data_IF_329726778648
#
_entry.id   IF_329726778648
#
_cell.length_a   1.000
_cell.length_b   1.000
_cell.length_c   1.000
_cell.angle_alpha   90.00
_cell.angle_beta   90.00
_cell.angle_gamma   90.00
#
_symmetry.space_group_name_H-M   'P 1'
#
loop_
_entity.id
_entity.type
_entity.pdbx_description
1 polymer ?
#
# COMPACT_ATOMS: atom_id res chain seq x y z
N UNK A 1 -6.06 -0.57 2.17
CA UNK A 1 -5.62 -1.43 3.40
C UNK A 1 -4.15 -2.05 2.69
N UNK A 2 -3.39 -1.93 3.85
CA UNK A 2 -1.81 -2.29 3.54
C UNK A 2 -1.36 -3.81 3.78
N UNK A 3 -0.94 -4.66 3.38
CA UNK A 3 -0.37 -5.78 3.77
C UNK A 3 1.25 -5.64 3.81
N UNK A 4 1.85 -5.72 5.19
CA UNK A 4 2.95 -5.46 5.36
C UNK A 4 3.89 -7.00 5.50
N UNK A 5 5.40 -6.76 5.48
CA UNK A 5 6.46 -7.76 5.74
C UNK A 5 7.23 -7.13 7.06
N UNK A 6 7.98 -8.17 7.58
CA UNK A 6 9.02 -7.89 8.54
C UNK A 6 10.17 -8.63 8.34
N UNK A 7 10.91 -7.86 8.69
CA UNK A 7 12.54 -8.14 8.48
C UNK A 7 13.63 -8.40 9.41
N UNK A 8 13.77 -9.50 9.99
CA UNK A 8 14.91 -9.74 10.65
C UNK A 8 15.23 -8.83 12.86
N UNK A 9 15.16 -10.04 13.19
CA UNK A 9 15.80 -9.72 14.68
C UNK A 9 16.93 -9.73 14.94
N UNK A 10 18.23 -8.47 14.31
CA UNK A 10 19.63 -8.25 14.73
C UNK A 10 19.59 -7.53 15.99
N UNK A 11 20.37 -7.37 16.57
CA UNK A 11 20.47 -6.87 17.92
C UNK A 11 21.18 -5.60 17.58
N UNK A 12 21.31 -4.46 16.18
CA UNK A 12 21.79 -4.08 15.78
C UNK A 12 20.95 -2.68 15.27
N UNK A 13 19.38 -3.25 15.37
CA UNK A 13 18.54 -2.25 14.78
C UNK A 13 18.16 -0.73 15.39
N UNK A 14 18.31 -0.04 14.92
CA UNK A 14 17.71 1.47 15.20
C UNK A 14 16.07 1.14 15.56
N UNK A 15 15.79 1.82 16.92
CA UNK A 15 14.33 1.57 17.08
C UNK A 15 13.96 2.86 16.58
N UNK A 16 12.79 2.58 15.16
CA UNK A 16 11.83 2.89 14.45
C UNK A 16 10.86 3.54 15.49
N UNK A 17 10.26 4.62 15.21
CA UNK A 17 8.91 5.39 15.49
C UNK A 17 7.91 5.26 14.97
N UNK A 18 6.96 4.95 15.93
CA UNK A 18 5.57 4.61 15.78
C UNK A 18 4.31 5.16 15.09
N UNK A 19 4.90 6.22 14.37
CA UNK A 19 4.38 7.57 13.13
C UNK A 19 4.00 6.65 12.31
N UNK A 20 5.04 6.23 11.90
CA UNK A 20 5.23 5.61 10.55
C UNK A 20 5.31 3.86 9.91
N UNK A 21 5.43 2.97 11.10
CA UNK A 21 5.49 2.16 11.09
C UNK A 21 4.75 1.23 9.83
N UNK A 22 4.54 1.22 8.87
CA UNK A 22 3.51 0.64 7.86
C UNK A 22 3.93 -1.40 7.92
N UNK A 23 5.15 -1.68 8.38
CA UNK A 23 5.41 -3.19 8.54
C UNK A 23 5.38 -4.02 9.61
N UNK A 24 4.68 -3.45 10.81
CA UNK A 24 4.14 -3.56 11.99
C UNK A 24 4.64 -4.23 12.68
N UNK A 25 6.47 -3.88 12.56
CA UNK A 25 7.40 -4.29 13.27
C UNK A 25 6.92 -4.47 14.97
N UNK A 26 7.43 -4.97 15.40
CA UNK A 26 7.57 -4.75 17.15
C UNK A 26 8.53 -3.95 17.09
N UNK A 27 7.89 -2.33 17.34
CA UNK A 27 9.31 -1.32 17.85
C UNK A 27 9.62 -1.77 19.35
N UNK A 28 10.57 -2.20 19.78
CA UNK A 28 10.68 -2.21 20.65
C UNK A 28 11.39 -1.08 21.60
N UNK A 29 10.58 -0.53 22.09
CA UNK A 29 10.25 0.60 22.60
C UNK A 29 10.99 0.20 24.20
N UNK A 30 12.45 1.10 24.31
CA UNK A 30 13.10 1.85 25.14
C UNK A 30 12.94 0.72 26.50
N UNK A 31 12.80 -0.36 26.85
CA UNK A 31 13.10 -1.25 28.27
C UNK A 31 11.78 -0.97 29.00
N UNK A 32 10.51 0.09 28.06
CA UNK A 32 9.24 -0.20 28.37
C UNK A 32 8.33 -0.87 28.25
N UNK A 33 7.63 -2.32 28.56
CA UNK A 33 7.01 -3.16 27.92
C UNK A 33 5.86 -2.34 27.64
N UNK A 34 4.98 -2.58 26.58
CA UNK A 34 3.87 -1.92 26.16
C UNK A 34 2.65 -2.40 27.53
N UNK A 35 2.61 -1.02 27.99
CA UNK A 35 1.73 -0.95 29.10
C UNK A 35 0.31 -0.71 28.47
N UNK A 36 -0.27 -2.08 28.07
CA UNK A 36 -1.93 -2.03 28.28
C UNK A 36 -1.95 -1.45 28.94
N UNK A 37 -2.96 0.11 28.84
CA UNK A 37 -2.93 0.47 30.44
C UNK A 37 -4.31 0.25 30.65
N UNK A 38 -4.03 -0.77 31.27
CA UNK A 38 -5.41 -1.33 32.55
C UNK A 38 -5.12 -0.59 33.92
N UNK A 39 -6.29 0.39 34.07
CA UNK A 39 -6.37 1.49 35.25
C UNK A 39 -5.61 0.95 36.18
N UNK A 40 -5.08 -0.20 36.59
CA UNK A 40 -4.47 -0.62 38.09
C UNK A 40 -3.03 -0.64 38.28
N UNK A 41 -2.71 0.02 38.90
CA UNK A 41 -1.23 0.37 39.20
C UNK A 41 -0.41 -0.32 39.71
N UNK A 42 -1.45 -1.35 40.24
CA UNK A 42 -0.68 -2.43 41.49
C UNK A 42 -0.32 -3.86 41.16
N UNK A 43 -0.81 -3.96 39.44
CA UNK A 43 -0.30 -4.93 38.49
C UNK A 43 1.51 -4.65 37.88
N UNK A 44 2.35 -5.26 38.82
CA UNK A 44 3.73 -4.96 38.19
C UNK A 44 4.15 -6.53 37.74
N UNK A 45 4.30 -6.64 36.32
CA UNK A 45 5.14 -8.19 36.23
C UNK A 45 3.93 -9.09 35.41
N UNK A 46 4.66 -9.75 34.54
CA UNK A 46 3.38 -10.76 33.53
C UNK A 46 2.66 -11.53 34.79
N UNK A 47 1.56 -11.29 35.29
CA UNK A 47 0.19 -11.75 36.12
C UNK A 47 -0.49 -13.08 35.12
N UNK A 48 0.60 -13.53 34.08
CA UNK A 48 0.02 -14.61 32.73
C UNK A 48 -1.36 -14.78 33.24
N UNK A 49 -1.88 -15.43 34.30
CA UNK A 49 -3.37 -15.96 34.75
C UNK A 49 -4.11 -14.66 34.77
N UNK A 50 -3.88 -13.72 35.48
CA UNK A 50 -5.17 -12.30 35.74
C UNK A 50 -4.39 -12.01 34.04
N UNK A 51 -3.93 -11.58 33.53
CA UNK A 51 -3.45 -10.86 32.08
C UNK A 51 -4.41 -11.54 31.10
N UNK A 52 -4.54 -13.31 31.27
CA UNK A 52 -5.19 -13.98 30.22
C UNK A 52 -6.97 -14.02 30.78
N UNK A 53 -7.04 -13.82 32.03
CA UNK A 53 -8.52 -13.67 32.60
C UNK A 53 -9.23 -11.89 32.19
N UNK A 54 -8.31 -11.66 31.83
CA UNK A 54 -8.87 -9.45 31.43
C UNK A 54 -8.81 -9.92 29.99
N UNK A 55 -8.02 -10.26 29.47
CA UNK A 55 -8.02 -10.52 28.34
C UNK A 55 -9.39 -11.26 27.44
N UNK A 56 -9.54 -12.47 28.37
CA UNK A 56 -10.24 -13.00 27.69
C UNK A 56 -12.11 -12.61 27.53
N UNK A 57 -11.91 -11.30 28.34
CA UNK A 57 -13.45 -10.45 28.27
C UNK A 57 -13.56 -9.66 27.32
N UNK A 58 -12.41 -9.72 26.54
CA UNK A 58 -12.35 -8.89 25.39
C UNK A 58 -11.61 -9.63 23.63
N UNK A 59 -11.65 -10.94 24.02
CA UNK A 59 -11.17 -12.14 22.96
C UNK A 59 -12.73 -12.33 22.37
N UNK A 60 -12.95 -11.82 21.23
CA UNK A 60 -13.49 -12.18 19.81
C UNK A 60 -13.28 -13.14 18.90
N UNK A 61 -13.54 -14.73 19.16
CA UNK A 61 -13.33 -15.73 18.81
C UNK A 61 -13.27 -15.90 17.41
N UNK A 62 -12.10 -16.57 16.83
CA UNK A 62 -12.33 -16.34 15.19
C UNK A 62 -12.54 -18.03 14.64
N UNK A 63 -13.61 -18.54 14.51
CA UNK A 63 -14.00 -19.71 13.92
C UNK A 63 -13.33 -20.13 13.07
N UNK A 64 -12.78 -19.55 12.36
CA UNK A 64 -11.82 -20.42 10.23
C UNK A 64 -10.62 -19.13 10.35
N UNK A 65 -10.07 -19.63 9.31
CA UNK A 65 -8.93 -18.62 8.60
C UNK A 65 -9.58 -19.05 7.08
N UNK A 66 -10.70 -19.86 7.05
CA UNK A 66 -10.86 -20.07 5.60
C UNK A 66 -11.57 -18.69 5.02
N UNK A 67 -11.30 -18.04 3.69
CA UNK A 67 -10.90 -17.14 2.88
C UNK A 67 -12.16 -17.65 2.14
N UNK A 68 -12.62 -18.62 2.02
CA UNK A 68 -14.13 -18.95 1.00
C UNK A 68 -15.44 -19.35 2.14
N UNK A 69 -15.32 -19.14 3.50
CA UNK A 69 -16.60 -19.09 4.20
C UNK A 69 -17.24 -17.62 4.18
N UNK A 70 -18.52 -17.63 3.40
CA UNK A 70 -19.17 -16.48 3.39
C UNK A 70 -19.53 -16.26 4.75
N UNK A 71 -19.87 -16.83 6.13
CA UNK A 71 -19.94 -16.25 7.08
C UNK A 71 -18.90 -15.21 7.57
N UNK A 72 -19.39 -13.92 7.86
CA UNK A 72 -18.22 -13.08 8.81
C UNK A 72 -18.64 -12.25 10.04
N UNK A 73 -19.75 -12.85 10.28
CA UNK A 73 -19.98 -12.68 11.64
C UNK A 73 -19.04 -12.53 12.85
N UNK A 74 -18.01 -13.43 12.88
CA UNK A 74 -16.94 -13.25 13.91
C UNK A 74 -16.03 -11.66 13.47
N UNK A 75 -16.26 -11.75 12.02
CA UNK A 75 -15.09 -10.11 11.69
C UNK A 75 -16.01 -8.73 11.99
N UNK A 76 -17.00 -9.14 12.02
CA UNK A 76 -18.29 -7.79 12.67
C UNK A 76 -17.73 -6.92 13.78
N UNK A 77 -17.22 -7.45 14.91
CA UNK A 77 -16.00 -6.74 15.65
C UNK A 77 -14.92 -5.72 14.90
N UNK A 78 -14.47 -6.33 13.94
CA UNK A 78 -13.35 -5.78 13.28
C UNK A 78 -14.37 -4.64 12.30
N UNK A 79 -15.40 -4.79 12.09
CA UNK A 79 -15.93 -4.22 10.81
C UNK A 79 -15.90 -2.88 12.00
N UNK A 80 -16.96 -2.72 12.82
CA UNK A 80 -17.04 -1.68 13.73
C UNK A 80 -15.74 -0.56 13.90
N UNK A 81 -14.78 -1.03 14.07
CA UNK A 81 -13.28 -0.82 14.56
C UNK A 81 -12.73 0.32 13.23
N UNK A 82 -13.46 -0.67 12.02
CA UNK A 82 -12.43 -0.54 10.42
C UNK A 82 -13.68 1.10 10.26
N UNK A 83 -14.89 1.05 10.36
CA UNK A 83 -15.62 1.59 9.94
C UNK A 83 -15.50 3.16 9.88
N UNK A 84 -14.86 3.80 10.38
CA UNK A 84 -14.32 5.11 11.36
C UNK A 84 -13.25 5.39 10.45
N UNK A 85 -12.55 4.52 9.69
CA UNK A 85 -10.87 4.08 9.79
C UNK A 85 -10.99 4.65 7.60
N UNK A 86 -10.33 5.60 7.32
CA UNK A 86 -9.55 5.63 5.61
C UNK A 86 -8.82 4.49 5.44
N UNK A 87 -8.24 4.18 6.16
CA UNK A 87 -6.84 2.99 5.82
C UNK A 87 -7.06 2.31 7.35
N UNK A 88 -6.98 0.62 6.71
CA UNK A 88 -6.84 -0.35 7.75
C UNK A 88 -5.26 -0.99 7.02
N UNK A 89 -4.59 -1.05 8.41
CA UNK A 89 -3.33 -2.22 8.06
C UNK A 89 -3.37 -3.67 8.35
N UNK A 90 -2.86 -4.72 7.74
CA UNK A 90 -2.93 -5.56 8.27
C UNK A 90 -1.48 -6.52 8.51
N UNK A 91 -0.54 -6.26 9.27
CA UNK A 91 0.45 -7.00 9.76
C UNK A 91 0.36 -8.28 9.75
N UNK A 92 1.57 -8.91 9.96
CA UNK A 92 1.99 -10.74 9.87
C UNK A 92 2.70 -10.81 11.41
N UNK A 93 3.00 -11.76 11.62
CA UNK A 93 4.09 -12.40 12.63
C UNK A 93 4.84 -13.01 12.30
N UNK A 94 4.80 -13.81 10.88
CA UNK A 94 5.50 -14.41 9.78
C UNK A 94 5.50 -13.79 8.53
N UNK A 95 6.12 -14.47 7.69
CA UNK A 95 6.11 -14.39 6.20
C UNK A 95 5.52 -15.51 5.56
N UNK A 96 5.49 -16.79 6.16
CA UNK A 96 5.43 -18.38 5.77
C UNK A 96 4.56 -19.30 6.82
N UNK A 97 3.10 -18.09 7.40
CA UNK A 97 2.43 -18.51 8.05
C UNK A 97 1.72 -18.98 6.98
N UNK A 98 0.88 -19.99 6.15
CA UNK A 98 -0.71 -20.61 5.89
C UNK A 98 -1.97 -19.67 6.49
N UNK A 99 -1.96 -19.68 7.57
CA UNK A 99 -3.29 -19.46 8.69
C UNK A 99 -3.36 -17.83 8.70
N UNK A 100 -1.63 -16.99 8.33
CA UNK A 100 -1.66 -15.60 8.79
C UNK A 100 -2.41 -15.13 7.03
N UNK A 101 -1.80 -15.57 6.01
CA UNK A 101 -1.92 -15.36 4.88
C UNK A 101 -3.57 -15.98 4.23
N UNK A 102 -3.93 -16.34 4.49
CA UNK A 102 -5.56 -17.20 4.67
C UNK A 102 -6.49 -16.40 5.30
N UNK A 103 -6.17 -16.31 6.77
CA UNK A 103 -7.11 -15.03 7.53
C UNK A 103 -6.62 -13.65 7.09
N UNK A 104 -5.47 -13.09 6.25
CA UNK A 104 -5.71 -11.94 5.94
C UNK A 104 -6.34 -11.65 4.59
N UNK A 105 -6.29 -12.77 3.63
CA UNK A 105 -7.17 -13.26 2.45
C UNK A 105 -9.35 -12.77 3.23
N UNK A 106 -9.14 -13.64 3.99
CA UNK A 106 -10.65 -13.57 4.82
C UNK A 106 -11.02 -12.11 5.48
N UNK A 107 -10.22 -11.47 5.87
CA UNK A 107 -10.29 -9.95 6.22
C UNK A 107 -10.24 -8.97 4.87
N UNK A 108 -9.18 -9.25 4.03
CA UNK A 108 -9.55 -8.54 2.78
C UNK A 108 -11.12 -8.39 2.03
N UNK A 109 -11.55 -9.89 1.94
CA UNK A 109 -12.28 -9.94 1.28
C UNK A 109 -13.92 -9.40 2.18
N UNK A 110 -14.01 -9.73 3.44
CA UNK A 110 -14.91 -9.24 4.39
C UNK A 110 -14.66 -7.29 4.03
N UNK A 111 -13.60 -6.56 4.33
CA UNK A 111 -13.69 -5.74 4.67
C UNK A 111 -13.68 -4.68 3.18
N UNK A 112 -13.57 -5.57 2.06
CA UNK A 112 -14.02 -4.74 0.73
C UNK A 112 -15.38 -5.17 0.22
N UNK A 113 -15.94 -6.38 1.01
CA UNK A 113 -17.25 -7.06 0.62
C UNK A 113 -18.47 -6.29 1.23
N UNK A 114 -18.37 -5.88 2.86
CA UNK A 114 -18.80 -5.19 3.48
C UNK A 114 -18.52 -3.80 4.38
N UNK A 115 -17.48 -3.27 4.23
CA UNK A 115 -17.33 -2.34 4.53
C UNK A 115 -16.64 -1.45 3.74
N UNK A 116 -16.73 -1.80 2.41
CA UNK A 116 -16.53 -0.81 1.48
C UNK A 116 -15.14 -0.52 0.77
N UNK A 117 -14.08 -0.93 1.42
CA UNK A 117 -12.59 -0.62 0.85
C UNK A 117 -12.46 -1.15 -0.62
N UNK A 118 -11.74 -0.26 -1.53
CA UNK A 118 -11.73 -0.84 -2.69
C UNK A 118 -9.97 -0.25 -3.33
N UNK A 119 -9.31 -0.21 -2.14
CA UNK A 119 -7.37 -0.39 -2.69
C UNK A 119 -6.72 -1.22 -1.42
N UNK A 120 -6.48 -2.33 -2.12
CA UNK A 120 -4.86 -3.32 -1.61
C UNK A 120 -3.88 -2.98 -2.27
N UNK A 121 -3.13 -2.14 -1.22
CA UNK A 121 -1.96 -2.28 -1.24
C UNK A 121 -1.28 -3.38 -0.36
N UNK A 122 0.20 -3.36 -1.23
CA UNK A 122 0.92 -4.70 -0.34
C UNK A 122 2.01 -4.05 -0.91
N UNK A 123 3.33 -4.67 0.20
CA UNK A 123 4.22 -4.34 0.84
C UNK A 123 5.41 -5.31 -0.48
N UNK A 124 5.24 -4.52 -1.94
CA UNK A 124 5.80 -4.56 -2.67
C UNK A 124 6.05 -3.69 -3.92
N UNK A 125 7.03 -3.86 -4.69
CA UNK A 125 7.36 -2.96 -5.38
C UNK A 125 6.50 -2.23 -6.36
N UNK A 126 5.76 -0.91 -6.12
CA UNK A 126 4.76 -0.73 -6.97
C UNK A 126 5.07 -1.18 -8.58
N UNK A 127 5.73 -0.61 -9.75
CA UNK A 127 5.42 -0.92 -10.65
C UNK A 127 5.17 -2.35 -11.16
N UNK A 128 5.85 -3.80 -10.48
CA UNK A 128 5.38 -4.98 -10.45
C UNK A 128 3.73 -5.28 -9.80
N UNK A 129 3.84 -4.74 -8.73
CA UNK A 129 2.02 -4.94 -8.38
C UNK A 129 1.11 -4.21 -9.31
N UNK A 130 1.58 -3.18 -10.11
CA UNK A 130 0.77 -2.47 -10.97
C UNK A 130 0.01 -3.58 -12.23
N UNK A 131 1.27 -4.31 -12.30
CA UNK A 131 1.02 -5.35 -13.37
C UNK A 131 0.15 -6.38 -12.84
N UNK A 132 0.22 -6.65 -11.61
CA UNK A 132 -0.97 -7.87 -10.66
C UNK A 132 -2.56 -6.92 -10.90
N UNK A 133 -2.35 -5.40 -10.77
CA UNK A 133 -3.76 -4.99 -10.92
C UNK A 133 -4.15 -4.93 -12.26
N UNK A 134 -3.28 -5.09 -13.63
CA UNK A 134 -3.63 -5.31 -14.46
C UNK A 134 -4.36 -6.62 -15.52
N UNK A 135 -3.65 -7.61 -14.02
CA UNK A 135 -4.27 -9.17 -14.07
C UNK A 135 -5.66 -8.86 -13.54
N UNK A 136 -6.10 -8.25 -12.23
CA UNK A 136 -7.42 -7.72 -11.58
C UNK A 136 -8.17 -7.64 -12.59
N UNK A 137 -7.72 -6.26 -13.11
CA UNK A 137 -8.76 -5.25 -13.86
C UNK A 137 -9.48 -6.25 -14.99
N UNK A 138 -8.53 -6.21 -16.23
CA UNK A 138 -8.40 -6.31 -17.40
C UNK A 138 -7.50 -8.15 -18.01
N UNK A 139 -7.28 -8.62 -16.81
CA UNK A 139 -6.87 -10.33 -17.01
C UNK A 139 -6.21 -10.53 -18.06
N UNK A 140 -5.04 -9.31 -17.78
CA UNK A 140 -3.40 -9.54 -18.52
C UNK A 140 -2.45 -10.44 -18.18
N UNK A 141 -1.85 -11.27 -18.63
CA UNK A 141 -0.84 -11.98 -18.01
C UNK A 141 -1.45 -13.04 -17.06
N UNK A 142 -0.17 -13.68 -16.81
CA UNK A 142 -0.29 -15.11 -15.74
C UNK A 142 0.08 -14.90 -14.68
N UNK A 143 -1.01 -15.13 -13.69
CA UNK A 143 -0.57 -14.51 -12.06
C UNK A 143 -0.31 -15.40 -11.73
N UNK A 144 0.40 -16.08 -11.62
CA UNK A 144 1.35 -16.38 -11.08
C UNK A 144 3.26 -16.47 -11.43
N UNK A 145 3.36 -16.03 -13.06
CA UNK A 145 4.63 -15.14 -13.50
C UNK A 145 4.25 -13.63 -13.09
N UNK A 146 2.97 -13.20 -13.01
CA UNK A 146 3.17 -11.83 -12.34
C UNK A 146 3.52 -11.41 -10.77
N UNK A 147 2.99 -12.79 -9.65
CA UNK A 147 3.46 -12.57 -8.67
C UNK A 147 4.70 -13.13 -8.16
N UNK A 148 5.15 -13.61 -8.94
CA UNK A 148 7.27 -14.20 -9.03
C UNK A 148 7.83 -12.72 -9.57
N UNK A 149 7.18 -12.11 -10.58
CA UNK A 149 7.58 -11.09 -11.16
C UNK A 149 7.14 -9.75 -9.98
N UNK A 150 6.90 -10.10 -8.79
CA UNK A 150 7.45 -8.88 -7.61
C UNK A 150 8.84 -8.91 -6.71
N UNK A 151 9.35 -10.09 -7.06
CA UNK A 151 10.74 -10.61 -6.99
C UNK A 151 10.97 -10.68 -5.07
N UNK A 152 9.59 -9.95 -4.25
CA UNK A 152 9.65 -10.84 -3.04
C UNK A 152 9.34 -11.95 -2.92
N UNK A 153 9.83 -12.96 -1.92
CA UNK A 153 9.39 -14.19 -1.96
C UNK A 153 8.14 -14.55 -0.37
N UNK A 154 7.68 -13.85 -0.36
CA UNK A 154 7.17 -13.94 0.96
C UNK A 154 5.54 -14.24 0.04
N UNK A 155 5.10 -13.41 -0.99
CA UNK A 155 4.20 -13.32 -1.70
C UNK A 155 4.07 -14.49 -2.66
N UNK A 156 4.93 -15.33 -3.19
CA UNK A 156 5.29 -16.14 -4.04
C UNK A 156 4.19 -17.67 -3.56
N UNK A 157 3.18 -17.27 -3.24
CA UNK A 157 2.34 -18.96 -2.56
C UNK A 157 1.00 -18.72 -3.43
N UNK A 158 0.41 -19.91 -2.39
CA UNK A 158 -1.09 -20.40 -3.39
C UNK A 158 -2.09 -19.00 -2.71
N UNK A 159 -1.86 -18.84 -1.55
CA UNK A 159 -2.52 -18.02 -0.78
C UNK A 159 -3.20 -16.30 -1.08
N UNK A 160 -1.55 -16.13 -1.79
CA UNK A 160 -1.82 -14.64 -2.89
C UNK A 160 -2.21 -14.94 -3.63
N UNK A 161 -2.01 -15.95 -4.86
CA UNK A 161 -2.33 -16.26 -5.52
C UNK A 161 -4.23 -16.74 -5.88
N UNK A 162 -4.78 -17.19 -4.82
CA UNK A 162 -5.68 -17.41 -4.45
C UNK A 162 -6.92 -16.08 -4.28
N UNK A 163 -6.21 -15.16 -3.64
CA UNK A 163 -6.55 -13.50 -3.32
C UNK A 163 -6.43 -12.69 -4.45
N UNK A 164 -5.42 -12.94 -5.40
CA UNK A 164 -5.19 -12.52 -6.12
C UNK A 164 -6.60 -12.86 -7.76
N UNK A 165 -6.92 -13.90 -7.76
CA UNK A 165 -7.79 -14.88 -8.92
C UNK A 165 -9.39 -14.24 -7.79
N UNK A 166 -9.84 -14.43 -7.10
CA UNK A 166 -11.12 -13.82 -6.14
C UNK A 166 -10.79 -12.16 -6.78
N UNK A 167 -9.69 -11.30 -6.70
CA UNK A 167 -10.12 -9.87 -7.24
C UNK A 167 -10.33 -10.02 -8.06
N UNK A 168 -9.84 -10.70 -9.82
CA UNK A 168 -10.05 -10.82 -10.62
C UNK A 168 -11.28 -10.96 -10.98
N UNK A 169 -12.23 -12.14 -9.89
CA UNK A 169 -13.64 -12.17 -9.67
C UNK A 169 -14.48 -11.16 -9.57
N UNK A 170 -14.10 -10.80 -8.57
CA UNK A 170 -14.21 -9.98 -7.62
C UNK A 170 -14.41 -8.26 -8.71
N UNK A 171 -13.71 -8.33 -9.71
CA UNK A 171 -13.94 -6.70 -10.89
C UNK A 171 -14.66 -7.39 -11.94
N UNK A 172 -14.90 -8.60 -12.15
CA UNK A 172 -15.31 -9.26 -13.42
C UNK A 172 -16.56 -7.96 -14.38
N UNK A 173 -17.09 -7.92 -13.24
CA UNK A 173 -18.40 -7.15 -13.67
C UNK A 173 -18.16 -5.43 -14.10
N UNK A 174 -17.36 -4.88 -13.00
CA UNK A 174 -16.67 -3.66 -12.91
C UNK A 174 -15.32 -3.58 -12.19
N UNK A 175 -14.59 -2.59 -12.02
CA UNK A 175 -13.52 -2.51 -11.39
C UNK A 175 -14.25 -1.84 -10.04
N UNK A 176 -14.01 -2.76 -9.23
CA UNK A 176 -14.39 -2.55 -7.72
C UNK A 176 -13.68 -2.55 -6.72
N UNK A 177 -11.93 -3.27 -6.59
CA UNK A 177 -11.03 -3.13 -6.21
C UNK A 177 -9.59 -3.34 -6.79
N UNK A 178 -8.79 -2.06 -6.60
CA UNK A 178 -7.16 -2.04 -7.04
C UNK A 178 -6.32 -2.32 -6.35
N UNK A 179 -5.95 -3.07 -7.20
CA UNK A 179 -3.92 -3.59 -6.13
C UNK A 179 -2.86 -2.86 -6.26
N UNK A 180 -1.97 -2.20 -5.58
CA UNK A 180 -0.86 -1.40 -5.89
C UNK A 180 -0.13 -1.96 -4.99
N UNK A 181 1.55 -1.96 -5.40
CA UNK A 181 2.53 -2.10 -4.21
C UNK A 181 2.36 -0.61 -3.40
N UNK A 182 3.29 -0.10 -2.22
CA UNK A 182 3.62 1.00 -1.47
C UNK A 182 5.11 0.99 -1.75
N UNK A 183 5.94 -0.30 -1.40
CA UNK A 183 7.40 -0.53 -1.46
C UNK A 183 8.26 -0.23 -2.71
N UNK A 184 9.00 0.37 -2.21
CA UNK A 184 10.49 0.84 -2.32
C UNK A 184 11.88 0.51 -2.64
N UNK A 185 11.90 -0.45 -2.06
CA UNK A 185 13.38 -1.02 -1.88
C UNK A 185 14.11 -1.41 -3.38
N UNK A 186 13.44 -1.64 -4.86
CA UNK A 186 14.06 -2.08 -6.22
C UNK A 186 14.08 -0.97 -6.46
N UNK A 187 15.57 -0.09 -6.35
CA UNK A 187 15.47 1.24 -7.32
C UNK A 187 15.71 1.24 -9.10
N UNK A 188 16.06 0.07 -9.23
CA UNK A 188 15.98 -0.45 -10.67
C UNK A 188 14.95 -0.37 -11.24
N UNK A 189 13.73 -0.96 -10.68
CA UNK A 189 12.62 -1.32 -11.01
C UNK A 189 11.80 -0.26 -11.50
N UNK A 190 11.55 0.59 -9.94
CA UNK A 190 11.68 2.19 -9.81
C UNK A 190 11.50 3.10 -11.62
N UNK A 191 13.24 2.89 -11.41
CA UNK A 191 13.84 3.56 -12.83
C UNK A 191 13.79 3.21 -14.10
N UNK A 192 13.56 1.98 -14.43
CA UNK A 192 12.95 1.06 -15.59
C UNK A 192 11.22 2.16 -15.75
N UNK A 193 10.58 1.82 -14.75
CA UNK A 193 9.58 2.24 -14.76
C UNK A 193 8.91 3.66 -15.20
N UNK A 194 9.91 4.62 -14.09
CA UNK A 194 9.76 6.06 -14.55
C UNK A 194 10.42 6.32 -16.35
N UNK A 195 11.38 5.31 -16.49
CA UNK A 195 11.96 5.33 -17.70
C UNK A 195 11.31 5.34 -19.10
N UNK A 196 9.73 3.96 -18.89
CA UNK A 196 9.11 4.10 -19.82
C UNK A 196 7.89 5.22 -20.02
N UNK A 197 7.99 6.10 -18.55
CA UNK A 197 6.82 7.32 -19.06
C UNK A 197 7.40 8.63 -19.40
N UNK A 198 9.01 8.34 -19.64
CA UNK A 198 9.73 9.93 -20.24
C UNK A 198 9.57 9.35 -22.13
N UNK A 199 9.64 10.56 -22.65
CA UNK A 199 10.25 10.48 -23.99
C UNK A 199 11.63 9.66 -24.51
N UNK A 200 11.39 9.16 -25.26
CA UNK A 200 13.14 7.79 -25.86
C UNK A 200 14.22 8.73 -25.88
N UNK A 201 14.03 10.15 -26.11
CA UNK A 201 15.19 10.93 -26.41
C UNK A 201 14.87 12.05 -25.60
N UNK A 202 15.98 12.87 -25.37
CA UNK A 202 15.94 14.47 -24.77
C UNK A 202 16.46 14.41 -23.18
N UNK A 203 16.95 15.62 -22.68
CA UNK A 203 17.23 15.84 -21.97
C UNK A 203 17.39 14.73 -20.49
N UNK A 204 15.38 14.99 -20.23
CA UNK A 204 15.16 13.90 -19.20
C UNK A 204 15.65 12.50 -19.45
N UNK A 205 15.34 11.96 -20.68
CA UNK A 205 15.51 10.71 -20.87
C UNK A 205 16.84 10.31 -20.92
N UNK A 206 18.01 11.42 -21.33
CA UNK A 206 19.45 11.12 -20.74
C UNK A 206 19.75 11.11 -19.29
N UNK A 207 19.10 11.86 -18.56
CA UNK A 207 19.39 11.75 -17.32
C UNK A 207 19.00 10.52 -16.63
N UNK A 208 17.86 10.35 -16.72
CA UNK A 208 17.20 9.15 -16.20
C UNK A 208 17.93 7.88 -16.49
N UNK A 209 18.38 7.62 -17.69
CA UNK A 209 19.28 6.87 -18.45
C UNK A 209 20.89 6.79 -17.41
N UNK A 210 21.51 8.03 -17.14
CA UNK A 210 22.64 8.14 -16.43
C UNK A 210 22.59 7.81 -14.77
N UNK A 211 21.33 8.14 -14.04
CA UNK A 211 20.50 8.05 -13.05
C UNK A 211 20.75 6.07 -13.07
N UNK A 212 20.07 5.59 -14.31
CA UNK A 212 19.96 4.16 -13.98
C UNK A 212 20.72 3.65 -13.63
N UNK A 213 22.39 3.83 -14.69
CA UNK A 213 23.28 3.51 -14.42
C UNK A 213 24.11 3.26 -12.95
N UNK A 214 23.92 4.31 -12.62
CA UNK A 214 24.64 4.83 -11.42
C UNK A 214 23.93 4.03 -10.03
N UNK A 215 22.18 3.76 -10.38
CA UNK A 215 21.88 3.17 -9.15
C UNK A 215 21.60 1.95 -9.87
N UNK A 216 22.43 1.46 -10.12
CA UNK A 216 22.93 -0.80 -10.63
C UNK A 216 24.30 -0.62 -9.79
N UNK A 217 25.19 0.57 -9.29
CA UNK A 217 26.00 0.29 -8.45
C UNK A 217 26.09 0.53 -7.29
N UNK A 218 24.83 1.12 -6.93
CA UNK A 218 24.48 1.78 -5.26
C UNK A 218 24.96 1.01 -4.18
N UNK A 219 24.89 -0.24 -4.11
CA UNK A 219 25.42 -1.48 -3.19
C UNK A 219 26.79 -1.55 -3.42
N UNK A 220 28.11 -1.59 -3.05
CA UNK A 220 29.26 -1.56 -3.00
C UNK A 220 29.80 -3.05 -2.64
N UNK A 221 29.10 -3.34 -1.31
CA UNK A 221 28.77 -5.06 -0.59
C UNK A 221 27.78 -5.46 -0.50
N UNK A 222 27.33 -6.40 -0.33
CA UNK A 222 25.77 -6.70 -0.14
C UNK A 222 25.54 -5.94 1.15
N UNK A 223 24.35 -5.41 0.96
CA UNK A 223 23.54 -4.14 1.54
C UNK A 223 24.08 -3.03 2.39
N UNK A 224 25.34 -2.50 2.13
CA UNK A 224 26.45 -1.79 2.58
C UNK A 224 25.93 -0.77 0.91
N UNK A 225 24.94 0.80 1.54
CA UNK A 225 24.91 2.14 0.82
C UNK A 225 26.13 2.39 0.05
N UNK A 226 26.35 2.90 -0.93
CA UNK A 226 27.58 3.62 -1.36
C UNK A 226 27.06 5.50 -0.73
N UNK A 227 27.52 5.60 0.32
CA UNK A 227 26.79 7.33 0.74
C UNK A 227 26.84 8.41 0.06
N UNK A 228 28.35 8.16 -0.70
CA UNK A 228 28.77 9.32 -1.44
C UNK A 228 28.16 9.20 -2.67
N UNK A 229 27.97 8.45 -3.20
CA UNK A 229 27.41 8.09 -4.29
C UNK A 229 25.61 8.72 -3.89
N UNK A 230 25.37 7.85 -3.46
CA UNK A 230 23.95 8.67 -2.61
C UNK A 230 23.58 9.97 -2.96
N UNK A 231 24.59 10.26 -2.33
CA UNK A 231 24.27 12.13 -2.16
C UNK A 231 24.54 12.65 -3.27
N UNK A 232 25.52 12.23 -4.11
CA UNK A 232 25.72 12.43 -5.61
C UNK A 232 24.73 12.64 -6.25
N UNK A 233 23.67 11.34 -6.34
CA UNK A 233 22.39 11.33 -7.48
C UNK A 233 21.18 11.96 -6.46
N UNK A 234 21.33 12.65 -5.70
CA UNK A 234 19.78 13.31 -4.49
C UNK A 234 19.48 14.43 -5.80
N UNK A 235 20.45 15.33 -6.19
CA UNK A 235 20.35 16.73 -6.90
C UNK A 235 20.10 16.17 -8.21
N UNK A 236 20.67 15.30 -8.80
CA UNK A 236 20.03 14.76 -10.24
C UNK A 236 18.64 14.74 -9.94
N UNK A 237 18.37 13.60 -9.20
CA UNK A 237 16.83 13.32 -9.25
C UNK A 237 16.06 14.48 -9.15
N UNK A 238 16.31 15.84 -8.16
CA UNK A 238 15.81 17.05 -7.99
C UNK A 238 15.77 17.84 -9.79
N UNK A 239 16.94 17.43 -9.95
CA UNK A 239 16.77 17.95 -11.22
C UNK A 239 16.36 17.62 -12.32
N UNK A 240 15.96 16.20 -12.72
CA UNK A 240 15.07 15.10 -12.83
C UNK A 240 13.46 15.98 -12.95
N UNK A 241 12.89 16.35 -11.73
CA UNK A 241 11.65 16.94 -11.44
C UNK A 241 11.07 17.48 -12.05
N UNK A 242 11.82 18.86 -12.24
CA UNK A 242 12.06 19.89 -12.66
C UNK A 242 12.13 19.91 -14.03
N UNK A 243 12.60 18.86 -14.70
CA UNK A 243 13.64 18.74 -16.33
C UNK A 243 11.84 19.56 -17.18
N UNK A 244 11.85 20.61 -18.02
CA UNK A 244 10.68 20.45 -19.03
C UNK A 244 10.06 19.20 -19.64
N UNK A 245 10.81 18.88 -20.09
CA UNK A 245 10.05 17.25 -20.49
C UNK A 245 9.09 16.60 -19.71
N UNK A 246 9.61 16.63 -18.06
CA UNK A 246 8.63 16.03 -17.02
C UNK A 246 7.03 16.68 -16.95
N UNK A 247 7.48 18.36 -17.45
CA UNK A 247 6.72 19.39 -17.19
C UNK A 247 5.55 19.32 -18.15
N UNK A 248 5.87 18.89 -19.31
CA UNK A 248 5.34 18.61 -20.61
C UNK A 248 4.44 17.41 -20.65
N UNK A 249 4.47 16.37 -19.64
CA UNK A 249 3.83 15.31 -19.92
C UNK A 249 2.26 15.67 -19.44
N UNK A 250 1.63 14.57 -19.98
CA UNK A 250 -0.37 14.36 -19.44
C UNK A 250 -0.03 14.57 -17.50
N UNK A 251 -0.50 15.18 -17.40
CA UNK A 251 -1.07 15.38 -15.74
C UNK A 251 -0.87 14.41 -15.25
N UNK A 252 -1.25 13.27 -15.34
CA UNK A 252 -1.46 11.56 -14.53
C UNK A 252 0.14 11.07 -15.12
N UNK A 253 0.61 11.07 -15.83
CA UNK A 253 1.59 10.34 -16.39
C UNK A 253 2.73 11.30 -15.32
N UNK A 254 2.76 12.84 -15.71
CA UNK A 254 3.71 13.77 -14.81
C UNK A 254 3.54 12.91 -13.31
N UNK A 255 2.54 12.95 -12.46
CA UNK A 255 2.28 12.35 -11.26
C UNK A 255 2.42 11.23 -10.87
N UNK A 256 2.86 10.33 -11.86
CA UNK A 256 3.41 8.86 -11.83
C UNK A 256 4.80 8.79 -11.45
N UNK A 257 5.58 9.56 -12.36
CA UNK A 257 6.65 9.88 -12.93
C UNK A 257 7.56 10.71 -11.96
N UNK A 258 6.43 11.75 -11.28
CA UNK A 258 6.78 12.43 -9.53
C UNK A 258 6.77 11.20 -8.50
N UNK A 259 5.73 10.64 -8.75
CA UNK A 259 5.75 9.00 -7.75
C UNK A 259 7.28 8.75 -7.80
N UNK A 260 7.32 8.33 -9.00
CA UNK A 260 8.41 7.60 -8.68
C UNK A 260 9.98 8.13 -8.48
N UNK A 261 10.05 9.34 -8.83
CA UNK A 261 11.35 10.20 -8.44
C UNK A 261 11.18 10.17 -6.61
N UNK A 262 10.13 10.62 -5.98
CA UNK A 262 9.58 10.71 -4.62
C UNK A 262 10.16 9.19 -3.85
N UNK A 263 9.97 8.08 -4.56
CA UNK A 263 9.92 6.81 -3.88
C UNK A 263 11.73 6.57 -4.36
N UNK A 264 12.05 7.46 -5.24
CA UNK A 264 13.28 6.87 -5.39
C UNK A 264 14.68 8.09 -4.72
N UNK A 265 14.08 9.28 -4.26
CA UNK A 265 14.41 9.80 -2.83
C UNK A 265 14.43 9.33 -1.84
N UNK A 266 12.76 8.75 -1.46
CA UNK A 266 13.43 8.11 -0.08
C UNK A 266 14.27 6.74 -0.03
N UNK A 267 14.33 6.31 -1.18
CA UNK A 267 15.47 4.90 -1.09
C UNK A 267 16.88 5.51 -0.97
N UNK A 268 16.94 6.40 -1.46
CA UNK A 268 18.59 6.86 -1.27
C UNK A 268 18.55 7.84 0.29
N UNK A 269 17.64 8.14 0.77
CA UNK A 269 17.54 8.53 1.81
C UNK A 269 18.33 7.68 3.24
N UNK A 270 18.25 6.46 2.71
CA UNK A 270 18.39 5.12 3.35
C UNK A 270 19.85 5.91 4.74
N UNK A 271 20.69 6.44 4.14
CA UNK A 271 21.95 6.99 4.97
C UNK A 271 22.05 7.94 6.25
N UNK A 272 20.70 8.23 5.80
CA UNK A 272 20.26 9.19 6.52
C UNK A 272 19.08 8.90 7.64
N UNK A 273 18.45 8.17 6.70
CA UNK A 273 16.90 8.45 7.61
C UNK A 273 17.08 6.60 7.88
N UNK A 274 16.62 6.01 9.09
CA UNK A 274 16.74 4.60 9.64
C UNK A 274 15.26 4.08 9.20
N UNK A 275 14.30 5.25 9.06
CA UNK A 275 13.03 5.24 8.54
C UNK A 275 12.74 5.39 7.41
N UNK A 276 13.68 5.13 6.10
CA UNK A 276 13.38 6.03 5.02
C UNK A 276 12.37 4.83 4.22
N UNK A 277 12.38 3.56 4.48
CA UNK A 277 11.19 2.53 3.99
C UNK A 277 9.91 2.71 4.55
N UNK A 278 9.48 2.48 5.58
CA UNK A 278 8.30 3.03 6.81
C UNK A 278 7.61 4.19 5.92
N UNK A 279 8.91 5.22 6.30
CA UNK A 279 7.79 6.62 5.39
C UNK A 279 7.33 6.76 4.41
N UNK A 280 8.61 6.21 2.95
CA UNK A 280 8.34 5.90 1.74
C UNK A 280 7.56 5.30 1.60
N UNK A 281 7.17 4.43 1.98
CA UNK A 281 5.70 3.27 1.86
C UNK A 281 4.62 4.54 2.31
N UNK A 282 4.79 5.14 3.70
CA UNK A 282 3.21 5.91 3.59
C UNK A 282 3.57 7.02 2.53
N UNK A 283 4.57 7.98 2.49
CA UNK A 283 4.20 8.88 1.34
C UNK A 283 3.79 8.16 0.50
N UNK A 284 4.00 7.29 -0.15
CA UNK A 284 3.38 6.91 -1.48
C UNK A 284 1.99 6.39 -1.91
N UNK A 285 1.76 5.76 0.05
CA UNK A 285 0.19 5.68 0.11
C UNK A 285 -0.77 7.13 0.00
N UNK A 286 -0.20 7.79 0.88
CA UNK A 286 -0.52 9.31 0.78
C UNK A 286 -0.71 10.17 -0.96
N UNK A 287 0.05 9.98 -1.52
CA UNK A 287 0.25 9.78 -2.86
C UNK A 287 -0.67 9.48 -3.73
N UNK A 288 -1.27 8.17 -3.52
CA UNK A 288 -2.07 7.28 -4.54
C UNK A 288 -3.17 7.80 -3.62
N UNK A 289 -3.33 7.59 -2.61
CA UNK A 289 -4.95 8.38 -1.93
C UNK A 289 -5.47 9.60 -2.45
N UNK A 290 -4.26 10.69 -2.54
CA UNK A 290 -4.23 12.42 -2.77
C UNK A 290 -4.64 12.18 -3.99
N UNK A 291 -4.61 11.46 -5.45
CA UNK A 291 -4.80 11.19 -6.72
C UNK A 291 -6.47 10.61 -6.81
N UNK A 292 -6.59 9.86 -6.03
CA UNK A 292 -7.98 8.87 -6.22
C UNK A 292 -9.06 10.27 -5.52
N UNK A 293 -8.51 11.17 -4.80
CA UNK A 293 -9.54 11.92 -4.27
C UNK A 293 -9.95 13.14 -5.36
N UNK A 294 -8.67 13.50 -6.51
CA UNK A 294 -8.56 14.59 -6.83
C UNK A 294 -9.38 13.54 -8.17
N UNK A 295 -9.50 12.55 -8.60
CA UNK A 295 -10.62 11.68 -9.50
C UNK A 295 -11.67 11.96 -9.02
N UNK A 296 -11.99 11.43 -7.99
CA UNK A 296 -13.09 11.98 -7.16
C UNK A 296 -14.03 13.31 -7.44
N UNK A 297 -13.16 14.32 -7.08
CA UNK A 297 -13.08 15.60 -7.39
C UNK A 297 -13.93 15.72 -8.74
N UNK A 298 -12.86 15.90 -9.49
CA UNK A 298 -12.91 15.94 -10.90
C UNK A 298 -14.14 15.25 -11.51
N UNK A 299 -14.67 14.07 -11.22
CA UNK A 299 -15.51 13.53 -11.97
C UNK A 299 -17.02 14.30 -11.21
N UNK A 300 -17.49 14.41 -9.65
CA UNK A 300 -18.09 15.45 -9.20
C UNK A 300 -18.29 16.69 -10.08
N UNK A 301 -17.27 17.29 -10.34
CA UNK A 301 -17.29 18.89 -10.54
C UNK A 301 -18.02 18.59 -12.30
N UNK A 302 -17.43 17.20 -13.05
CA UNK A 302 -17.61 16.89 -14.27
C UNK A 302 -19.75 16.75 -14.03
N UNK A 303 -19.89 15.80 -13.17
CA UNK A 303 -21.27 15.53 -13.08
C UNK A 303 -21.81 17.05 -12.66
N UNK A 304 -21.75 17.80 -11.72
CA UNK A 304 -22.25 19.16 -11.62
C UNK A 304 -22.93 20.32 -12.46
N UNK A 305 -21.58 20.17 -13.40
CA UNK A 305 -21.62 21.06 -14.44
C UNK A 305 -22.35 20.63 -15.78
N UNK A 306 -22.15 19.23 -16.05
CA UNK A 306 -24.11 18.54 -16.27
C UNK A 306 -24.75 18.66 -15.62
N UNK A 307 -25.75 19.54 -15.96
CA UNK A 307 -26.89 20.36 -15.40
C UNK A 307 -27.92 18.79 -15.82
N UNK A 308 -27.71 17.43 -14.70
CA UNK A 308 -28.34 16.41 -14.28
C UNK A 308 -30.04 17.27 -13.82
N UNK A 309 -31.03 16.92 -14.93
CA UNK A 309 -32.24 17.84 -14.77
C UNK A 309 -33.51 17.11 -14.45
N UNK A 310 -33.05 15.59 -14.80
CA UNK A 310 -33.97 14.88 -13.95
C UNK A 310 -33.35 13.06 -13.44
N UNK A 311 -33.87 12.54 -12.85
CA UNK A 311 -33.18 11.06 -12.16
C UNK A 311 -32.80 10.35 -13.07
N UNK A 312 -33.43 10.19 -14.31
CA UNK A 312 -33.34 9.17 -15.66
C UNK A 312 -31.81 9.90 -16.02
N UNK A 313 -31.75 10.64 -15.96
CA UNK A 313 -29.87 11.13 -16.75
C UNK A 313 -28.67 10.74 -15.82
N UNK A 314 -29.63 10.18 -14.72
CA UNK A 314 -27.77 9.84 -13.72
C UNK A 314 -27.88 7.81 -14.06
N UNK A 315 -28.66 7.71 -14.57
CA UNK A 315 -28.81 5.86 -15.74
C UNK A 315 -27.93 5.69 -16.39
N UNK A 316 -27.40 6.57 -16.94
CA UNK A 316 -26.47 6.05 -18.55
C UNK A 316 -25.45 7.10 -18.19
N UNK A 317 -24.00 7.08 -17.98
CA UNK A 317 -22.61 7.49 -17.68
C UNK A 317 -22.64 7.81 -16.87
N UNK A 318 -20.85 8.71 -16.78
CA UNK A 318 -19.97 8.70 -15.56
C UNK A 318 -20.81 8.80 -13.99
N UNK A 319 -21.92 9.36 -13.75
CA UNK A 319 -22.54 9.57 -12.68
C UNK A 319 -23.30 8.32 -11.73
N UNK A 320 -23.36 7.13 -13.14
CA UNK A 320 -23.88 5.77 -12.90
C UNK A 320 -23.05 5.31 -11.76
N UNK A 321 -21.64 5.29 -12.05
CA UNK A 321 -20.19 4.57 -11.68
C UNK A 321 -20.01 5.18 -10.41
N UNK A 322 -21.07 6.27 -9.82
CA UNK A 322 -20.11 6.70 -8.19
C UNK A 322 -21.45 6.03 -7.16
N UNK A 323 -21.12 5.72 -6.52
CA UNK A 323 -21.24 5.40 -5.27
C UNK A 323 -22.59 5.86 -5.05
N UNK A 324 -24.36 6.13 -5.25
CA UNK A 324 -24.97 7.24 -5.11
C UNK A 324 -25.32 6.76 -3.32
N UNK A 325 -25.03 5.86 -2.77
CA UNK A 325 -25.22 5.18 -1.78
C UNK A 325 -24.18 5.94 -0.74
N UNK A 326 -25.01 6.78 0.37
CA UNK A 326 -24.66 7.24 1.48
C UNK A 326 -24.19 8.18 2.02
N UNK A 327 -23.13 9.05 0.97
CA UNK A 327 -22.59 10.16 1.42
C UNK A 327 -23.30 11.72 1.07
N UNK A 328 -24.50 11.69 0.52
CA UNK A 328 -25.13 13.58 0.52
C UNK A 328 -26.43 13.20 1.45
N UNK A 329 -26.35 12.82 2.16
CA UNK A 329 -27.56 12.79 3.25
C UNK A 329 -26.96 13.98 4.57
N UNK A 330 -26.27 14.19 4.59
CA UNK A 330 -25.37 14.89 5.53
C UNK A 330 -25.10 16.41 5.42
N UNK A 331 -25.37 17.37 4.14
CA UNK A 331 -25.41 18.66 3.63
C UNK A 331 -26.83 19.51 3.45
N UNK A 332 -27.91 18.56 3.67
CA UNK A 332 -29.65 19.51 3.17
C UNK A 332 -29.70 19.05 4.13
N UNK A 333 -30.40 19.91 5.02
CA UNK A 333 -31.58 20.40 5.92
C UNK A 333 -31.20 22.08 5.86
#
# INVERSE_FOLDING_TARGET
MILGTSISCGKDYPVGTTEYNLDFEYAWNDSVPMRWTLRNPSLTGYGCRLDRQELLRYLHPLRTCDPDDADYTELEPLGRVAAASRIVGLGEGTHGSDEIFAMKDRIVRYLTSRQGFDLFALEANRPEALRVNDYTIRGEGDPKQLIRGMYVWPWMTEEMLALVEWMKGYNASEPRMTFTGVDLQMPATLMSALQRLLPGTGSAARRAAALAEQLHSIYDAAYRMDVDLARSLEPELDTLAVDPQVASLPAAERAEVEGYIGMLRAFLSQYRDPSWRDRGMASTLEGILQRQNEIIIGDLTACNNKKCSKPSDCKSGICASMRCQGRFERHCM
#
